data_IF_526012099202
#
_entry.id   IF_526012099202
#
_cell.length_a   1.000
_cell.length_b   1.000
_cell.length_c   1.000
_cell.angle_alpha   90.00
_cell.angle_beta   90.00
_cell.angle_gamma   90.00
#
_symmetry.space_group_name_H-M   'P 1'
#
loop_
_entity.id
_entity.type
_entity.pdbx_description
1 polymer ?
#
# COMPACT_ATOMS: atom_id res chain seq x y z
N UNK A 1 -21.22 40.37 20.59
CA UNK A 1 -22.07 41.03 21.51
C UNK A 1 -23.53 39.92 21.08
N UNK A 2 -23.38 39.18 20.25
CA UNK A 2 -24.56 38.93 19.57
C UNK A 2 -25.44 37.95 20.37
N UNK A 3 -24.77 36.92 21.64
CA UNK A 3 -25.29 35.73 22.44
C UNK A 3 -25.77 36.38 23.56
N UNK A 4 -25.48 37.91 24.00
CA UNK A 4 -26.14 37.92 25.39
C UNK A 4 -27.35 38.45 25.42
N UNK A 5 -28.53 38.06 24.42
CA UNK A 5 -29.84 37.64 23.97
C UNK A 5 -30.64 36.80 23.84
N UNK A 6 -30.13 35.53 24.22
CA UNK A 6 -30.16 34.08 24.08
C UNK A 6 -30.50 33.45 25.24
N UNK A 7 -32.01 33.02 25.06
CA UNK A 7 -31.76 32.36 26.51
C UNK A 7 -30.89 31.05 27.51
N UNK A 8 -30.79 31.12 28.39
CA UNK A 8 -29.69 30.38 29.14
C UNK A 8 -29.22 28.76 28.23
N UNK A 9 -30.52 28.39 28.29
CA UNK A 9 -30.68 26.44 27.31
C UNK A 9 -30.55 26.67 25.84
N UNK A 10 -30.59 27.59 25.37
CA UNK A 10 -30.04 27.71 24.09
C UNK A 10 -28.77 28.18 23.38
N UNK A 11 -27.97 29.20 24.82
CA UNK A 11 -26.39 29.01 24.92
C UNK A 11 -25.90 27.15 25.17
N UNK A 12 -26.73 27.18 26.08
CA UNK A 12 -25.76 25.87 26.44
C UNK A 12 -26.01 24.41 24.89
N UNK A 13 -27.24 24.60 24.45
CA UNK A 13 -27.48 23.46 23.56
C UNK A 13 -26.73 23.88 22.49
N UNK A 14 -26.49 25.17 21.58
CA UNK A 14 -25.40 25.60 20.40
C UNK A 14 -23.96 24.90 20.80
N UNK A 15 -23.42 25.31 22.05
CA UNK A 15 -21.82 24.57 22.84
C UNK A 15 -21.82 23.72 22.84
N UNK A 16 -23.10 22.43 23.49
CA UNK A 16 -22.75 21.59 23.07
C UNK A 16 -22.91 20.93 21.78
N UNK A 17 -23.59 20.91 21.06
CA UNK A 17 -23.85 20.66 19.35
C UNK A 17 -22.65 21.14 18.85
N UNK A 18 -22.27 22.02 18.40
CA UNK A 18 -20.98 23.05 18.21
C UNK A 18 -20.12 21.38 18.56
N UNK A 19 -19.46 21.18 20.20
CA UNK A 19 -18.54 19.57 19.96
C UNK A 19 -19.25 19.00 19.67
N UNK A 20 -20.30 18.29 19.78
CA UNK A 20 -20.77 16.97 19.14
C UNK A 20 -20.62 17.45 17.26
N UNK A 21 -21.04 18.06 16.92
CA UNK A 21 -20.55 18.50 15.30
C UNK A 21 -19.23 18.18 14.90
N UNK A 22 -18.17 18.62 16.23
CA UNK A 22 -16.66 18.40 16.44
C UNK A 22 -16.05 16.97 16.01
N UNK A 23 -16.63 16.18 16.84
CA UNK A 23 -16.66 14.90 17.29
C UNK A 23 -17.25 13.99 16.37
N UNK A 24 -18.62 14.62 15.62
CA UNK A 24 -18.95 13.67 14.18
C UNK A 24 -18.18 13.80 12.96
N UNK A 25 -17.23 15.11 12.81
CA UNK A 25 -16.58 15.80 11.41
C UNK A 25 -15.43 14.51 11.76
N UNK A 26 -14.60 14.80 13.18
CA UNK A 26 -13.19 13.86 13.64
C UNK A 26 -13.46 12.48 12.79
N UNK A 27 -14.73 11.64 14.07
CA UNK A 27 -15.18 10.08 13.44
C UNK A 27 -15.49 9.88 11.61
N UNK A 28 -15.94 10.68 11.41
CA UNK A 28 -16.01 10.74 9.65
C UNK A 28 -14.76 10.75 9.05
N UNK A 29 -13.92 12.28 9.58
CA UNK A 29 -12.51 12.19 8.54
C UNK A 29 -12.03 11.34 8.89
N UNK A 30 -11.64 10.46 10.03
CA UNK A 30 -10.82 9.16 10.62
C UNK A 30 -11.12 7.94 10.10
N UNK A 31 -12.36 7.68 9.76
CA UNK A 31 -12.61 6.59 8.84
C UNK A 31 -12.23 6.96 7.15
N UNK A 32 -12.25 8.03 6.78
CA UNK A 32 -11.92 8.01 5.24
C UNK A 32 -10.68 8.39 5.32
N UNK A 33 -9.64 8.62 5.86
CA UNK A 33 -8.49 8.74 5.83
C UNK A 33 -7.94 7.42 5.98
N UNK A 34 -8.57 6.47 7.24
CA UNK A 34 -7.88 4.91 7.19
C UNK A 34 -8.76 4.09 6.05
N UNK A 35 -10.06 4.59 5.10
CA UNK A 35 -10.16 3.58 3.78
C UNK A 35 -8.61 3.66 3.13
N UNK A 36 -8.16 5.23 3.20
CA UNK A 36 -7.38 5.52 1.87
C UNK A 36 -5.92 4.93 2.49
N UNK A 37 -5.47 4.61 3.63
CA UNK A 37 -4.83 4.13 3.93
C UNK A 37 -4.40 2.00 3.47
N UNK A 38 -5.92 2.00 4.13
CA UNK A 38 -5.98 0.58 3.62
C UNK A 38 -6.35 0.14 2.42
N UNK A 39 -6.81 1.11 1.22
CA UNK A 39 -6.81 0.80 -0.62
C UNK A 39 -5.24 0.68 -0.74
N UNK A 40 -4.49 1.56 -0.07
CA UNK A 40 -3.11 1.61 -0.51
C UNK A 40 -2.64 0.29 -0.28
N UNK A 41 -2.65 0.07 1.21
CA UNK A 41 -2.06 -1.56 1.74
C UNK A 41 -2.43 -2.88 1.11
N UNK A 42 -3.75 -2.75 1.16
CA UNK A 42 -4.30 -3.49 -0.46
C UNK A 42 -3.52 -3.77 -1.35
N UNK A 43 -3.78 -2.63 -2.53
CA UNK A 43 -2.76 -2.48 -3.58
C UNK A 43 -1.51 -3.03 -2.96
N UNK A 44 -0.22 -3.03 -2.29
CA UNK A 44 0.46 -3.25 -2.07
C UNK A 44 0.65 -5.07 -1.93
N UNK A 45 -0.19 -5.39 -1.11
CA UNK A 45 -0.59 -6.60 -0.52
C UNK A 45 -0.86 -8.03 -1.55
N UNK A 46 -2.05 -7.24 -2.38
CA UNK A 46 -2.45 -8.07 -3.14
C UNK A 46 -2.27 -8.45 -4.44
N UNK A 47 -1.46 -7.17 -5.33
CA UNK A 47 -1.07 -6.13 -6.64
C UNK A 47 0.95 -6.49 -6.46
N UNK A 48 1.34 -5.25 -6.22
CA UNK A 48 2.26 -5.27 -6.33
C UNK A 48 3.36 -6.59 -5.74
N UNK A 49 3.08 -7.12 -4.82
CA UNK A 49 4.30 -7.95 -3.62
C UNK A 49 4.06 -9.27 -4.51
N UNK A 50 2.63 -10.09 -4.95
CA UNK A 50 2.15 -10.96 -5.32
C UNK A 50 2.92 -11.13 -6.97
N UNK A 51 3.17 -9.78 -7.95
CA UNK A 51 3.53 -9.71 -8.89
C UNK A 51 5.16 -9.95 -9.05
N UNK A 52 5.80 -9.16 -8.33
CA UNK A 52 7.03 -9.36 -8.14
C UNK A 52 8.07 -10.46 -7.79
N UNK A 53 7.08 -11.11 -6.93
CA UNK A 53 7.10 -12.72 -6.63
C UNK A 53 7.42 -13.34 -8.02
N UNK A 54 6.25 -13.14 -8.68
CA UNK A 54 5.90 -14.24 -10.23
C UNK A 54 7.17 -13.34 -10.82
N UNK A 55 7.43 -12.62 -11.22
CA UNK A 55 8.44 -12.22 -12.14
C UNK A 55 10.06 -12.50 -11.22
N UNK A 56 9.84 -12.40 -10.36
CA UNK A 56 11.55 -13.57 -9.59
C UNK A 56 11.37 -14.57 -9.66
N UNK A 57 10.68 -15.18 -9.66
CA UNK A 57 10.20 -16.61 -9.73
C UNK A 57 10.38 -17.20 -11.72
N UNK A 58 9.96 -16.26 -12.23
CA UNK A 58 10.30 -16.39 -13.67
C UNK A 58 11.57 -16.65 -14.34
N UNK A 59 12.68 -15.53 -13.38
CA UNK A 59 13.51 -15.25 -13.18
C UNK A 59 14.68 -16.26 -12.89
N UNK A 60 13.78 -17.07 -11.85
CA UNK A 60 14.92 -18.05 -11.08
C UNK A 60 15.01 -19.06 -11.98
N UNK A 61 13.72 -19.50 -12.31
CA UNK A 61 13.62 -20.66 -13.61
C UNK A 61 14.10 -20.57 -14.45
N UNK A 62 14.26 -19.48 -15.15
CA UNK A 62 15.26 -19.32 -16.38
C UNK A 62 16.44 -19.54 -15.93
N UNK A 63 17.07 -18.90 -14.96
CA UNK A 63 18.70 -19.06 -14.39
C UNK A 63 19.18 -20.10 -13.85
N UNK A 64 18.15 -21.55 -13.64
CA UNK A 64 17.74 -22.17 -13.62
C UNK A 64 18.64 -23.40 -14.43
N UNK A 65 16.92 -22.97 -15.70
CA UNK A 65 17.25 -23.49 -16.83
C UNK A 65 18.63 -23.33 -17.70
N UNK A 66 19.27 -21.81 -17.55
CA UNK A 66 20.55 -21.36 -18.32
C UNK A 66 21.74 -22.47 -17.10
N UNK A 67 21.37 -22.49 -16.29
CA UNK A 67 22.42 -23.64 -15.73
C UNK A 67 22.64 -24.49 -15.92
N UNK A 68 21.36 -25.66 -16.37
CA UNK A 68 21.21 -26.94 -16.85
C UNK A 68 21.95 -26.93 -18.39
N UNK A 69 21.54 -25.95 -19.10
CA UNK A 69 22.13 -26.10 -20.67
C UNK A 69 23.41 -25.87 -20.34
N UNK A 70 23.87 -24.91 -19.79
CA UNK A 70 25.28 -24.90 -19.26
C UNK A 70 26.47 -26.05 -19.32
N UNK A 71 25.87 -27.03 -18.13
CA UNK A 71 26.42 -28.34 -17.76
C UNK A 71 26.12 -29.34 -18.90
N UNK A 72 24.92 -29.36 -19.57
CA UNK A 72 25.20 -30.00 -20.78
C UNK A 72 26.21 -29.85 -21.91
N UNK A 73 25.99 -28.56 -21.97
CA UNK A 73 27.14 -27.91 -22.58
C UNK A 73 29.10 -28.51 -22.98
N UNK A 74 29.02 -28.73 -21.40
CA UNK A 74 30.62 -28.77 -20.56
C UNK A 74 30.22 -30.63 -20.04
N UNK A 75 29.62 -31.44 -20.35
CA UNK A 75 29.16 -32.95 -19.78
C UNK A 75 29.84 -33.52 -21.36
N UNK A 76 30.82 -34.64 -21.46
CA UNK A 76 31.57 -34.80 -22.36
C UNK A 76 30.66 -36.73 -22.54
N UNK A 77 29.64 -36.78 -21.63
CA UNK A 77 29.14 -37.64 -21.73
C UNK A 77 27.63 -37.42 -22.32
N UNK A 78 27.09 -37.89 -24.07
CA UNK A 78 25.90 -37.71 -24.15
C UNK A 78 24.37 -38.85 -23.57
N UNK A 79 25.28 -39.30 -22.54
CA UNK A 79 24.03 -40.63 -21.93
C UNK A 79 23.30 -39.35 -21.26
N UNK A 80 23.95 -38.20 -20.50
CA UNK A 80 23.59 -37.49 -19.33
C UNK A 80 22.86 -36.49 -20.01
N UNK A 81 21.83 -36.49 -21.66
CA UNK A 81 21.09 -35.27 -22.28
C UNK A 81 19.88 -35.88 -21.74
N UNK A 82 19.50 -37.03 -21.61
CA UNK A 82 18.03 -37.12 -21.40
C UNK A 82 17.95 -37.17 -20.00
N UNK A 83 18.61 -36.90 -18.84
CA UNK A 83 18.51 -36.39 -17.18
C UNK A 83 18.61 -34.76 -17.57
N UNK A 84 19.19 -34.33 -18.49
CA UNK A 84 19.01 -32.85 -18.47
C UNK A 84 17.87 -32.32 -19.04
N UNK A 85 17.03 -32.77 -19.97
CA UNK A 85 15.88 -32.42 -20.61
C UNK A 85 14.68 -32.97 -19.61
N UNK A 86 14.98 -33.62 -18.87
CA UNK A 86 13.86 -34.18 -17.87
C UNK A 86 14.17 -32.71 -16.83
N UNK A 87 15.06 -32.79 -16.53
CA UNK A 87 15.45 -31.52 -15.63
C UNK A 87 14.57 -30.06 -16.25
N UNK A 88 14.97 -29.88 -17.23
CA UNK A 88 14.35 -28.41 -18.12
C UNK A 88 12.94 -28.72 -18.18
N UNK A 89 12.75 -29.42 -18.82
CA UNK A 89 11.18 -29.98 -19.00
C UNK A 89 10.09 -29.56 -17.50
N UNK A 90 10.75 -29.97 -16.72
CA UNK A 90 10.31 -30.25 -15.11
C UNK A 90 10.06 -28.09 -14.69
N UNK A 91 11.03 -27.82 -14.90
CA UNK A 91 11.36 -26.02 -14.95
C UNK A 91 10.57 -25.22 -15.42
N UNK A 92 10.83 -25.42 -17.10
CA UNK A 92 10.14 -25.27 -18.28
C UNK A 92 8.47 -25.46 -17.79
N UNK A 93 7.76 -26.19 -17.28
CA UNK A 93 6.47 -26.55 -16.94
C UNK A 93 6.09 -25.32 -15.68
N UNK A 94 7.25 -24.77 -14.94
CA UNK A 94 6.86 -24.09 -13.80
C UNK A 94 6.34 -22.57 -14.67
N UNK A 95 8.11 -22.42 -15.36
CA UNK A 95 8.36 -21.50 -15.64
C UNK A 95 6.90 -20.92 -17.16
N UNK A 96 6.33 -21.75 -17.39
CA UNK A 96 5.59 -21.20 -18.16
C UNK A 96 4.19 -21.49 -17.80
N UNK A 97 4.04 -22.02 -16.60
CA UNK A 97 2.64 -21.81 -15.34
C UNK A 97 2.93 -20.28 -14.80
N UNK A 98 3.91 -20.11 -14.60
CA UNK A 98 4.10 -19.15 -13.90
C UNK A 98 3.96 -17.28 -14.53
N UNK A 99 4.25 -17.59 -16.02
CA UNK A 99 4.15 -16.66 -17.15
C UNK A 99 3.17 -16.91 -17.41
N UNK A 100 1.91 -17.83 -17.21
CA UNK A 100 0.32 -17.35 -17.31
C UNK A 100 -0.32 -16.85 -16.26
N UNK A 101 0.64 -17.27 -15.10
CA UNK A 101 -0.32 -16.43 -14.09
C UNK A 101 0.22 -14.96 -13.65
N UNK A 102 1.53 -14.43 -14.34
CA UNK A 102 1.70 -13.27 -14.73
C UNK A 102 0.49 -12.43 -14.84
N UNK A 103 0.04 -12.98 -16.15
CA UNK A 103 -1.00 -12.27 -17.02
C UNK A 103 -2.06 -11.34 -16.36
N UNK A 104 -2.54 -12.32 -15.01
CA UNK A 104 -3.29 -11.45 -14.19
C UNK A 104 -3.39 -10.14 -13.83
N UNK A 105 -2.02 -9.97 -13.95
CA UNK A 105 -0.86 -8.70 -12.70
C UNK A 105 -0.95 -7.83 -14.01
N UNK A 106 -0.95 -7.88 -15.12
CA UNK A 106 -0.67 -6.74 -16.12
C UNK A 106 -2.43 -5.55 -16.39
N UNK A 107 -2.01 -5.17 -15.90
CA UNK A 107 -2.97 -3.65 -15.81
C UNK A 107 -2.32 -2.03 -16.36
N UNK A 108 -1.05 -2.07 -16.86
CA UNK A 108 -1.00 -0.60 -17.54
C UNK A 108 -0.40 -0.94 -19.04
N UNK A 109 -0.17 -0.03 -19.63
CA UNK A 109 0.05 -0.28 -20.90
C UNK A 109 1.67 -0.54 -21.09
N UNK A 110 2.74 0.15 -20.16
CA UNK A 110 4.06 -0.33 -19.70
C UNK A 110 4.32 -1.71 -19.34
N UNK A 111 3.43 -2.32 -18.64
CA UNK A 111 3.69 -3.57 -18.18
C UNK A 111 3.41 -4.36 -19.62
N UNK A 112 2.03 -4.02 -20.39
CA UNK A 112 1.55 -4.82 -21.55
C UNK A 112 2.30 -4.70 -22.50
N UNK A 113 3.57 -3.41 -23.03
CA UNK A 113 4.46 -3.54 -23.82
C UNK A 113 5.60 -4.22 -23.52
N UNK A 114 5.96 -4.59 -21.99
CA UNK A 114 7.75 -5.40 -21.45
C UNK A 114 7.14 -6.69 -21.77
N UNK A 115 5.86 -6.99 -21.27
CA UNK A 115 5.45 -8.33 -21.02
C UNK A 115 5.35 -9.02 -22.49
N UNK A 116 4.82 -8.11 -23.79
CA UNK A 116 4.95 -8.66 -24.96
C UNK A 116 6.07 -8.78 -25.72
N UNK A 117 6.92 -7.76 -25.26
CA UNK A 117 8.42 -8.13 -25.64
C UNK A 117 9.18 -9.41 -25.10
N UNK A 118 8.68 -9.50 -23.80
CA UNK A 118 8.99 -10.82 -23.09
C UNK A 118 8.79 -11.91 -23.76
N UNK A 119 7.67 -12.03 -23.93
CA UNK A 119 6.83 -13.59 -24.43
C UNK A 119 7.23 -13.67 -26.22
N UNK A 120 7.77 -12.32 -26.69
CA UNK A 120 8.17 -12.92 -28.17
C UNK A 120 10.19 -13.49 -27.80
N UNK A 121 10.67 -13.03 -26.93
CA UNK A 121 11.83 -12.91 -27.01
C UNK A 121 12.24 -14.50 -26.01
N UNK A 122 10.68 -14.82 -24.97
CA UNK A 122 10.96 -16.06 -24.23
C UNK A 122 10.24 -16.99 -25.52
N UNK A 123 9.57 -17.16 -26.91
CA UNK A 123 9.21 -17.95 -27.68
C UNK A 123 10.84 -18.29 -28.46
N UNK A 124 11.52 -17.23 -28.62
CA UNK A 124 12.77 -17.49 -29.07
C UNK A 124 13.80 -18.55 -28.20
N UNK A 125 13.73 -17.80 -27.18
CA UNK A 125 14.24 -18.60 -26.27
C UNK A 125 14.32 -19.95 -25.99
N UNK A 126 13.10 -20.91 -25.85
CA UNK A 126 12.64 -22.07 -26.00
C UNK A 126 12.45 -22.99 -27.11
N UNK A 127 12.80 -21.94 -28.36
CA UNK A 127 13.40 -22.91 -29.89
C UNK A 127 14.76 -22.70 -29.48
N UNK A 128 15.74 -22.22 -29.43
CA UNK A 128 17.34 -22.57 -29.15
C UNK A 128 17.47 -22.83 -28.00
N UNK A 129 16.24 -23.71 -26.92
CA UNK A 129 16.84 -24.83 -26.07
C UNK A 129 16.25 -25.74 -26.60
N UNK A 130 15.09 -25.90 -27.56
CA UNK A 130 15.28 -27.56 -27.99
C UNK A 130 16.17 -27.97 -28.97
N UNK A 131 16.56 -26.49 -30.40
CA UNK A 131 17.66 -26.92 -31.02
C UNK A 131 19.03 -26.85 -30.17
N UNK A 132 18.92 -26.67 -28.85
CA UNK A 132 20.17 -27.41 -28.15
C UNK A 132 20.39 -28.27 -28.08
N UNK A 133 18.78 -29.18 -27.25
CA UNK A 133 19.27 -30.66 -27.28
C UNK A 133 19.43 -31.26 -28.63
N UNK A 134 18.55 -31.31 -29.56
CA UNK A 134 19.17 -31.32 -30.78
C UNK A 134 20.70 -31.80 -31.30
N UNK A 135 21.57 -30.40 -30.64
CA UNK A 135 22.69 -30.86 -31.00
C UNK A 135 23.70 -31.40 -30.02
N UNK A 136 23.06 -31.47 -28.83
CA UNK A 136 24.09 -32.43 -27.76
C UNK A 136 23.65 -33.87 -28.50
N UNK A 137 22.48 -34.25 -28.86
CA UNK A 137 22.12 -35.56 -29.04
C UNK A 137 23.24 -35.94 -30.58
N UNK A 138 23.59 -35.21 -31.15
CA UNK A 138 24.15 -35.27 -32.62
C UNK A 138 25.89 -35.26 -32.20
N UNK A 139 26.12 -35.03 -30.93
CA UNK A 139 27.54 -34.78 -30.43
C UNK A 139 28.26 -33.67 -30.88
N UNK A 140 27.43 -32.69 -31.83
CA UNK A 140 27.84 -31.46 -32.29
C UNK A 140 28.27 -30.28 -30.91
N UNK A 141 29.52 -30.44 -30.50
CA UNK A 141 29.71 -29.78 -29.41
C UNK A 141 30.11 -28.83 -29.59
N UNK A 142 31.00 -28.34 -31.01
CA UNK A 142 30.78 -27.06 -31.75
C UNK A 142 29.57 -25.78 -32.09
N UNK A 143 28.71 -26.46 -32.55
CA UNK A 143 27.64 -25.72 -32.94
C UNK A 143 26.87 -25.53 -31.39
N UNK A 144 26.57 -26.58 -30.86
CA UNK A 144 26.39 -26.33 -29.32
C UNK A 144 26.43 -25.07 -28.62
N UNK A 145 27.63 -24.65 -28.28
CA UNK A 145 28.62 -24.07 -27.58
C UNK A 145 28.32 -22.82 -28.20
N UNK A 146 28.49 -22.33 -30.06
CA UNK A 146 28.00 -21.48 -30.30
C UNK A 146 26.18 -20.91 -30.23
N UNK A 147 25.73 -21.92 -30.35
CA UNK A 147 24.44 -21.66 -29.95
C UNK A 147 23.96 -20.71 -28.42
N UNK A 148 24.33 -21.62 -27.66
CA UNK A 148 23.96 -21.56 -26.30
C UNK A 148 25.04 -20.15 -25.90
N UNK A 149 26.42 -19.94 -26.28
CA UNK A 149 27.25 -19.01 -25.63
C UNK A 149 27.17 -17.52 -26.86
N UNK A 150 26.58 -17.53 -27.61
CA UNK A 150 26.72 -17.00 -29.20
C UNK A 150 26.02 -16.16 -29.08
N UNK A 151 24.91 -17.17 -30.07
CA UNK A 151 23.54 -17.35 -30.64
C UNK A 151 22.29 -16.65 -29.62
N UNK A 152 22.35 -17.10 -28.46
CA UNK A 152 21.49 -17.16 -27.45
C UNK A 152 21.23 -15.98 -26.36
N UNK A 153 22.84 -15.45 -26.56
CA UNK A 153 23.14 -14.21 -25.73
C UNK A 153 22.21 -12.94 -25.70
N UNK A 154 21.83 -12.76 -27.12
CA UNK A 154 21.15 -11.44 -27.01
C UNK A 154 19.60 -11.79 -26.69
N UNK A 155 19.18 -13.06 -26.93
CA UNK A 155 17.66 -13.17 -26.22
C UNK A 155 17.72 -13.48 -24.40
N UNK A 156 18.83 -14.45 -23.64
CA UNK A 156 18.81 -14.45 -22.80
C UNK A 156 18.89 -12.59 -22.04
N UNK A 157 19.76 -12.07 -22.27
CA UNK A 157 20.55 -10.71 -22.20
C UNK A 157 18.71 -10.04 -22.25
N UNK A 158 18.20 -10.14 -23.07
CA UNK A 158 16.53 -9.16 -23.95
C UNK A 158 15.50 -9.78 -22.45
N UNK A 159 15.42 -11.02 -22.49
CA UNK A 159 14.30 -11.31 -21.74
C UNK A 159 14.58 -10.87 -19.88
N UNK A 160 15.90 -11.70 -19.33
CA UNK A 160 16.36 -10.95 -18.47
C UNK A 160 16.17 -9.08 -17.86
N UNK A 161 16.35 -8.21 -19.20
CA UNK A 161 16.45 -6.80 -19.09
C UNK A 161 15.17 -6.71 -18.52
N UNK A 162 14.06 -7.34 -19.52
CA UNK A 162 12.78 -6.92 -19.57
C UNK A 162 12.32 -7.71 -18.00
N UNK A 163 12.33 -8.52 -17.60
CA UNK A 163 11.52 -8.86 -16.11
C UNK A 163 12.55 -8.29 -15.36
N UNK A 164 13.83 -7.80 -15.13
CA UNK A 164 14.50 -6.64 -14.30
C UNK A 164 13.44 -5.09 -14.30
N UNK A 165 13.10 -4.84 -15.43
CA UNK A 165 12.61 -3.65 -15.89
C UNK A 165 10.92 -3.68 -15.14
N UNK A 166 10.38 -4.78 -15.25
CA UNK A 166 9.18 -5.22 -14.59
C UNK A 166 8.98 -5.25 -12.97
N UNK A 167 10.23 -6.25 -12.55
CA UNK A 167 10.74 -5.95 -11.14
C UNK A 167 10.68 -4.42 -10.67
N UNK A 168 11.63 -3.35 -11.43
CA UNK A 168 12.12 -2.51 -11.10
C UNK A 168 10.64 -1.48 -11.06
N UNK A 169 9.75 -1.59 -12.15
CA UNK A 169 8.36 -0.53 -12.14
C UNK A 169 7.46 -1.51 -10.73
N UNK A 170 7.29 -2.42 -10.38
CA UNK A 170 6.93 -2.67 -8.97
C UNK A 170 6.92 -2.39 -8.12
N UNK A 171 8.79 -2.39 -7.74
CA UNK A 171 8.92 -1.83 -6.56
C UNK A 171 8.96 -0.77 -6.56
N UNK A 172 9.08 0.35 -7.81
CA UNK A 172 8.77 1.62 -7.36
C UNK A 172 7.27 1.80 -6.97
N UNK A 173 6.61 1.14 -7.68
CA UNK A 173 5.08 1.14 -7.11
C UNK A 173 4.92 0.87 -5.67
N UNK A 174 5.16 -0.35 -4.89
CA UNK A 174 5.21 -0.24 -3.23
C UNK A 174 5.63 0.93 -3.02
N UNK A 175 7.39 1.54 -2.89
CA UNK A 175 7.91 2.30 -2.68
C UNK A 175 6.76 3.86 -2.65
N UNK A 176 6.25 4.01 -3.95
CA UNK A 176 5.42 5.71 -4.25
C UNK A 176 4.23 5.10 -3.19
N UNK A 177 3.08 4.24 -3.21
CA UNK A 177 2.18 3.89 -2.28
C UNK A 177 2.42 3.61 -0.92
N UNK A 178 3.84 3.28 -0.28
CA UNK A 178 4.23 3.17 0.85
C UNK A 178 3.88 4.11 1.39
N UNK A 179 5.20 5.30 0.38
CA UNK A 179 5.09 6.82 0.79
C UNK A 179 4.09 7.68 1.05
N UNK A 180 2.86 7.52 0.00
CA UNK A 180 2.15 7.94 0.28
C UNK A 180 1.08 7.75 1.22
N UNK A 181 1.32 6.56 1.90
CA UNK A 181 0.40 6.01 2.86
C UNK A 181 1.06 6.68 3.96
N UNK A 182 2.59 7.07 4.13
CA UNK A 182 3.20 7.75 5.32
C UNK A 182 2.53 9.29 5.13
N UNK A 183 2.64 9.84 4.03
CA UNK A 183 2.31 11.09 3.97
C UNK A 183 0.60 11.38 4.58
N UNK A 184 -0.25 10.45 3.94
CA UNK A 184 -1.46 10.84 4.35
C UNK A 184 -1.70 10.61 6.26
N UNK A 185 -0.62 9.24 6.59
CA UNK A 185 -0.85 9.30 7.98
C UNK A 185 -0.43 10.51 8.59
N UNK A 186 0.70 11.02 8.55
CA UNK A 186 1.31 12.22 8.72
C UNK A 186 0.41 13.37 8.91
N UNK A 187 0.31 13.63 7.49
CA UNK A 187 -1.06 15.24 7.25
C UNK A 187 -2.29 14.60 8.45
N UNK A 188 -2.29 13.28 8.45
CA UNK A 188 -4.05 12.88 8.96
C UNK A 188 -3.76 13.53 10.40
N UNK A 189 -3.03 12.44 11.45
CA UNK A 189 -1.99 12.67 12.49
C UNK A 189 -2.26 14.34 13.22
N UNK A 190 -2.03 15.17 12.07
CA UNK A 190 -1.85 16.70 12.60
C UNK A 190 -3.25 17.49 12.62
N UNK A 191 -4.13 17.14 11.65
CA UNK A 191 -5.46 17.57 11.65
C UNK A 191 -6.39 17.65 12.77
N UNK A 192 -6.28 15.95 13.32
CA UNK A 192 -6.83 15.37 14.41
C UNK A 192 -6.11 15.95 15.35
N UNK A 193 -5.04 16.20 15.78
CA UNK A 193 -4.51 16.61 17.01
C UNK A 193 -5.51 17.93 17.12
N UNK A 194 -4.65 19.10 16.09
CA UNK A 194 -5.52 20.50 16.00
C UNK A 194 -6.81 20.17 16.22
N UNK A 195 -8.06 19.62 15.76
CA UNK A 195 -8.97 19.46 15.92
C UNK A 195 -9.60 18.82 17.04
N UNK A 196 -8.86 18.22 18.51
CA UNK A 196 -9.04 17.66 19.55
C UNK A 196 -8.53 18.95 20.24
N UNK A 197 -7.34 19.41 19.62
CA UNK A 197 -6.65 20.85 20.83
C UNK A 197 -8.09 22.03 20.72
N UNK A 198 -8.68 21.82 19.46
CA UNK A 198 -9.50 23.11 19.66
C UNK A 198 -11.17 22.73 20.05
N UNK A 199 -11.61 21.51 20.14
CA UNK A 199 -12.33 21.07 20.82
C UNK A 199 -12.48 20.85 22.37
N UNK A 200 -11.26 20.64 22.92
CA UNK A 200 -10.76 20.91 24.62
C UNK A 200 -11.07 22.60 24.73
N UNK A 201 -10.31 23.02 24.01
CA UNK A 201 -10.10 24.50 24.23
C UNK A 201 -11.87 24.99 24.42
N UNK A 202 -12.73 25.30 23.02
CA UNK A 202 -13.86 24.95 23.46
C UNK A 202 -14.85 24.17 24.41
N UNK A 203 -14.48 23.46 25.13
CA UNK A 203 -14.74 23.09 25.38
C UNK A 203 -15.00 23.43 27.07
N UNK A 204 -13.49 23.95 27.46
CA UNK A 204 -13.60 24.47 28.63
C UNK A 204 -13.40 25.98 28.72
N UNK A 205 -13.82 26.74 27.13
CA UNK A 205 -14.42 28.20 27.35
C UNK A 205 -15.61 28.16 27.49
N UNK A 206 -16.39 27.07 27.28
CA UNK A 206 -18.04 26.75 26.98
C UNK A 206 -18.53 26.61 28.55
N UNK A 207 -17.55 25.99 29.71
CA UNK A 207 -17.70 25.52 30.40
C UNK A 207 -17.58 26.66 31.76
N UNK A 208 -16.42 27.66 31.06
CA UNK A 208 -16.33 29.04 32.17
C UNK A 208 -17.55 29.78 31.91
N UNK A 209 -17.84 29.57 30.89
CA UNK A 209 -18.84 30.85 30.16
C UNK A 209 -20.03 30.69 30.87
N UNK A 210 -20.38 29.03 30.98
CA UNK A 210 -22.04 28.76 31.78
C UNK A 210 -21.15 28.96 32.89
N UNK A 211 -20.27 28.52 33.62
CA UNK A 211 -20.43 28.98 35.36
C UNK A 211 -20.56 30.03 35.24
N UNK A 212 -19.64 31.60 34.37
CA UNK A 212 -19.75 32.74 34.77
C UNK A 212 -21.22 33.08 34.80
N UNK A 213 -22.31 32.86 33.99
CA UNK A 213 -23.16 32.96 33.42
C UNK A 213 -25.04 33.05 34.33
N UNK A 214 -24.66 31.40 34.46
CA UNK A 214 -25.98 30.49 35.34
C UNK A 214 -25.13 30.69 36.57
N UNK A 215 -23.93 29.73 37.08
CA UNK A 215 -23.48 29.28 38.66
C UNK A 215 -23.49 30.38 39.60
N UNK A 216 -23.24 31.77 39.04
CA UNK A 216 -22.96 32.49 39.89
C UNK A 216 -24.09 33.25 40.50
N UNK A 217 -24.85 34.01 38.91
CA UNK A 217 -26.29 34.71 39.26
C UNK A 217 -27.12 33.80 40.50
N UNK A 218 -27.10 32.81 40.19
CA UNK A 218 -27.73 31.48 40.29
C UNK A 218 -27.52 31.41 42.30
N UNK A 219 -26.21 31.11 42.76
CA UNK A 219 -25.78 31.45 44.13
C UNK A 219 -25.80 32.31 44.96
N UNK A 220 -25.69 33.58 43.78
CA UNK A 220 -25.95 34.72 44.49
C UNK A 220 -28.04 34.93 44.70
N UNK A 221 -28.34 34.39 44.18
CA UNK A 221 -29.75 34.16 44.15
C UNK A 221 -30.40 33.64 45.46
N UNK A 222 -29.77 32.04 45.61
CA UNK A 222 -29.73 31.08 46.76
C UNK A 222 -29.16 31.98 47.91
N UNK A 223 -28.26 32.51 48.12
CA UNK A 223 -27.77 32.89 49.43
C UNK A 223 -29.07 34.12 49.44
N UNK A 224 -29.29 34.93 48.84
CA UNK A 224 -30.54 36.26 49.18
C UNK A 224 -31.47 35.42 49.85
N UNK A 225 -32.37 34.21 49.40
CA UNK A 225 -33.30 34.22 49.62
C UNK A 225 -32.99 33.03 50.76
N UNK A 226 -31.93 32.60 51.45
CA UNK A 226 -31.14 31.99 52.59
C UNK A 226 -31.51 33.42 53.53
N UNK A 227 -30.77 34.44 53.42
CA UNK A 227 -30.68 35.84 54.05
C UNK A 227 -32.40 36.16 54.58
N UNK A 228 -32.91 36.28 53.62
CA UNK A 228 -34.62 36.27 53.56
C UNK A 228 -34.75 35.32 54.28
N UNK A 229 -34.91 34.12 54.67
CA UNK A 229 -35.52 33.18 55.67
C UNK A 229 -35.01 32.99 56.81
N UNK A 230 -33.70 33.41 57.20
CA UNK A 230 -33.16 33.73 58.46
C UNK A 230 -32.97 34.91 59.05
N UNK A 231 -34.30 36.08 58.59
CA UNK A 231 -34.39 36.95 58.80
C UNK A 231 -33.68 38.11 58.96
N UNK A 232 -32.42 37.78 58.40
CA UNK A 232 -31.62 39.23 58.24
C UNK A 232 -31.75 39.91 56.78
N UNK A 233 -32.77 41.25 57.21
CA UNK A 233 -32.78 42.15 56.40
C UNK A 233 -32.02 43.07 55.77
N UNK A 234 -30.79 42.83 56.91
CA UNK A 234 -29.82 44.08 56.65
C UNK A 234 -29.04 44.60 55.69
N UNK A 235 -28.69 43.27 55.11
CA UNK A 235 -27.66 43.02 53.94
C UNK A 235 -28.48 42.89 52.64
N UNK A 236 -27.14 44.19 51.90
CA UNK A 236 -28.09 44.26 50.68
C UNK A 236 -27.86 42.78 49.29
N UNK A 237 -29.03 43.07 48.83
CA UNK A 237 -29.12 41.92 47.74
C UNK A 237 -29.01 42.80 46.37
N UNK A 238 -27.07 42.44 45.97
CA UNK A 238 -27.34 42.60 44.91
C UNK A 238 -27.12 41.55 44.14
N UNK A 239 -28.36 41.51 42.94
CA UNK A 239 -28.93 40.55 42.07
C UNK A 239 -27.99 40.86 40.36
#
# INVERSE_FOLDING_TARGET
MLLRNWNIARRAAFGFALIALAVAFLGVFSLGQMSSIRDRATAIEQDWVPSIRIVDSIRENMLRIRTISLRMALDPDTKNIDTYMGQYEARNQVLTQNIRDFEAFIDSPEEQRLYDQFKKDFASYQRGMSDSFSLARSGDREALNKLLLVDMKPVVDGTGAQLAELGTLYSKGIERDGQASADYYGSSRLIVIVVIVIAALATVLLAWALTQSIVRPLRGAVQAAQFVADGDLTKPIDV
#
